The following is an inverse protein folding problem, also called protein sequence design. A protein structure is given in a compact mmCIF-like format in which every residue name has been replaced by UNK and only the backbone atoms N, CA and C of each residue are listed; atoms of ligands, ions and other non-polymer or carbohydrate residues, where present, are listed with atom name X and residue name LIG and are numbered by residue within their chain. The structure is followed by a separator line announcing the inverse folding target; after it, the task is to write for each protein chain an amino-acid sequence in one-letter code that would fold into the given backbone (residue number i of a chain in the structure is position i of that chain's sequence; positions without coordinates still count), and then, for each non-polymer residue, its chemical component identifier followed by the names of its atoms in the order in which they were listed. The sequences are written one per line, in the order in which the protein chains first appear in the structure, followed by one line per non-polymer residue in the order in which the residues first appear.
data_IF_876349141266
#
_entry.id   IF_876349141266
#
_cell.length_a   1.000
_cell.length_b   1.000
_cell.length_c   1.000
_cell.angle_alpha   90.00
_cell.angle_beta   90.00
_cell.angle_gamma   90.00
#
_symmetry.space_group_name_H-M   'P 1'
#
loop_
_entity.id
_entity.type
_entity.pdbx_description
1 polymer ?
#
# COMPACT_ATOMS: atom_id res chain seq x y z
N UNK A 1 -0.25 11.37 15.19
CA UNK A 1 0.16 10.92 14.33
C UNK A 1 1.36 11.45 13.42
N UNK A 2 2.35 10.79 13.05
CA UNK A 2 3.71 11.24 12.44
C UNK A 2 4.08 11.62 11.19
N UNK A 3 4.34 12.30 10.50
CA UNK A 3 4.57 11.76 8.87
C UNK A 3 6.14 12.41 8.86
N UNK A 4 6.68 11.05 8.01
CA UNK A 4 8.19 10.67 8.07
C UNK A 4 8.29 11.02 6.82
N UNK A 5 9.36 11.66 6.19
CA UNK A 5 9.94 11.88 5.12
C UNK A 5 10.44 10.81 4.55
N UNK A 6 9.43 10.10 3.26
CA UNK A 6 9.90 9.33 2.39
C UNK A 6 10.90 9.27 1.64
N UNK A 7 11.46 10.00 1.13
CA UNK A 7 13.25 10.37 0.08
C UNK A 7 14.38 9.63 1.01
N UNK A 8 15.19 9.11 0.20
CA UNK A 8 15.93 8.29 0.36
C UNK A 8 17.18 8.65 1.48
N UNK A 9 17.58 9.74 1.70
CA UNK A 9 18.19 10.50 2.57
C UNK A 9 17.82 10.73 4.09
N UNK A 10 16.10 11.14 4.01
CA UNK A 10 15.35 10.96 5.23
C UNK A 10 15.05 9.70 5.98
N UNK A 11 14.94 8.86 5.14
CA UNK A 11 14.46 7.29 5.76
C UNK A 11 15.73 6.87 6.82
N UNK A 12 16.81 7.28 6.89
CA UNK A 12 18.03 7.01 8.34
C UNK A 12 17.25 7.64 8.97
N UNK A 13 16.39 8.66 9.36
CA UNK A 13 16.07 9.16 10.55
C UNK A 13 14.43 8.71 11.08
N UNK A 14 13.89 7.50 10.52
CA UNK A 14 12.71 6.53 10.90
C UNK A 14 12.88 5.97 12.16
N UNK A 15 14.04 5.33 12.41
CA UNK A 15 14.18 4.86 13.66
C UNK A 15 14.21 5.33 14.58
N UNK A 16 14.27 7.01 15.10
CA UNK A 16 13.54 7.67 15.77
C UNK A 16 12.08 7.89 15.96
N UNK A 17 11.78 6.91 15.16
CA UNK A 17 10.01 7.36 15.36
C UNK A 17 9.43 6.16 15.56
N UNK A 18 9.91 4.98 15.86
CA UNK A 18 10.08 3.74 16.06
C UNK A 18 9.62 3.27 17.83
N UNK A 19 9.48 4.33 18.42
CA UNK A 19 8.86 4.25 19.79
C UNK A 19 7.88 4.05 20.29
N UNK A 20 6.92 3.31 20.85
CA UNK A 20 5.61 3.20 21.08
C UNK A 20 4.38 3.45 19.32
N UNK A 21 4.52 2.92 18.41
CA UNK A 21 4.15 2.89 17.40
C UNK A 21 2.78 1.70 17.49
N UNK A 22 1.83 2.41 17.60
CA UNK A 22 0.43 1.74 17.86
C UNK A 22 0.33 0.98 16.18
N UNK A 23 0.50 1.51 15.50
CA UNK A 23 0.64 0.67 13.81
C UNK A 23 1.20 1.39 12.73
N UNK A 24 1.63 1.34 11.39
CA UNK A 24 2.26 2.00 10.24
C UNK A 24 1.17 2.27 9.16
N UNK A 25 1.43 3.75 9.11
CA UNK A 25 0.56 3.68 7.72
C UNK A 25 1.23 3.87 6.83
N UNK A 26 1.59 2.99 5.87
CA UNK A 26 2.53 3.03 4.76
C UNK A 26 1.72 3.32 3.31
N UNK A 27 1.98 4.59 2.39
CA UNK A 27 1.14 5.13 1.51
C UNK A 27 1.81 4.92 0.50
N UNK A 28 1.77 4.66 -0.84
CA UNK A 28 1.79 4.19 -2.56
C UNK A 28 1.31 5.12 -2.96
N UNK A 29 2.21 5.52 -4.07
CA UNK A 29 1.62 6.36 -5.33
C UNK A 29 1.24 5.35 -6.55
N UNK A 30 -0.17 4.75 -6.62
CA UNK A 30 -0.66 3.19 -7.10
C UNK A 30 -0.57 3.85 -8.72
N UNK A 31 -0.82 5.12 -9.08
CA UNK A 31 -0.42 5.98 -10.41
C UNK A 31 0.91 5.83 -11.00
N UNK A 32 2.11 5.81 -10.17
CA UNK A 32 3.22 6.32 -10.39
C UNK A 32 4.30 4.87 -10.88
N UNK A 33 3.08 3.93 -11.48
CA UNK A 33 3.78 2.27 -11.67
C UNK A 33 4.83 2.87 -13.15
N UNK A 34 4.50 3.46 -14.29
CA UNK A 34 5.77 3.85 -15.45
C UNK A 34 6.33 5.31 -14.96
N UNK A 35 6.79 5.64 -13.95
CA UNK A 35 7.54 7.01 -13.32
C UNK A 35 9.21 5.87 -12.65
N UNK A 36 9.62 7.03 -12.76
CA UNK A 36 11.26 6.89 -12.05
C UNK A 36 11.45 7.69 -10.91
N UNK A 37 11.78 7.52 -9.84
CA UNK A 37 12.09 8.30 -8.58
C UNK A 37 12.69 9.57 -9.17
N UNK A 38 13.22 10.96 -8.14
CA UNK A 38 13.52 11.35 -8.68
C UNK A 38 15.37 11.61 -7.86
N UNK A 39 15.59 11.12 -7.03
CA UNK A 39 16.47 10.60 -6.79
C UNK A 39 17.72 10.45 -7.06
N UNK A 40 17.37 9.25 -7.93
CA UNK A 40 18.90 8.46 -9.33
C UNK A 40 17.67 8.91 -10.60
N UNK A 41 16.84 9.59 -10.88
CA UNK A 41 15.34 9.16 -12.54
C UNK A 41 15.79 8.16 -13.11
N UNK A 42 16.46 6.85 -12.18
CA UNK A 42 16.53 5.28 -12.78
C UNK A 42 15.59 4.37 -12.08
N UNK A 43 15.43 4.48 -10.87
CA UNK A 43 14.48 3.14 -10.04
C UNK A 43 13.18 3.61 -10.13
N UNK A 44 12.03 2.45 -10.99
CA UNK A 44 10.74 2.41 -10.48
C UNK A 44 10.24 3.15 -9.46
N UNK A 45 9.06 3.88 -9.45
CA UNK A 45 8.73 4.51 -8.37
C UNK A 45 8.11 3.35 -7.47
N UNK A 46 7.18 2.83 -8.68
CA UNK A 46 6.17 1.50 -7.70
C UNK A 46 7.12 0.30 -7.30
N UNK A 47 8.25 0.03 -7.91
CA UNK A 47 9.46 -0.91 -7.98
C UNK A 47 9.92 0.02 -6.24
N UNK A 48 10.53 0.79 -5.91
CA UNK A 48 10.54 1.67 -4.79
C UNK A 48 9.70 1.57 -3.72
N UNK A 49 8.89 1.42 -3.87
CA UNK A 49 7.51 1.55 -2.76
C UNK A 49 7.58 0.08 -2.38
N UNK A 50 7.45 -0.91 -3.20
CA UNK A 50 7.40 -2.52 -3.18
C UNK A 50 8.74 -2.69 -2.35
N UNK A 51 9.70 -2.35 -2.80
CA UNK A 51 11.34 -2.29 -1.61
C UNK A 51 11.34 -1.73 -0.62
N UNK A 52 10.91 -0.57 -0.56
CA UNK A 52 10.78 -0.20 1.46
C UNK A 52 10.00 -0.60 1.84
N UNK A 53 8.46 -1.25 1.33
CA UNK A 53 7.56 -1.66 1.65
C UNK A 53 8.18 -3.04 2.12
N UNK A 54 8.51 -3.83 1.55
CA UNK A 54 9.49 -5.24 1.96
C UNK A 54 10.46 -4.59 3.36
N UNK A 55 11.32 -3.93 3.40
CA UNK A 55 11.74 -3.42 4.19
C UNK A 55 11.36 -2.92 5.39
N UNK A 56 10.16 -1.86 5.67
CA UNK A 56 9.35 -2.13 6.99
C UNK A 56 8.83 -3.82 7.87
N UNK A 57 8.12 -4.19 6.52
CA UNK A 57 7.63 -5.81 6.63
C UNK A 57 8.62 -6.50 7.33
N UNK A 58 9.85 -6.44 7.29
CA UNK A 58 10.55 -7.23 7.51
C UNK A 58 11.79 -6.92 8.70
N UNK A 59 11.31 -5.63 8.93
CA UNK A 59 12.53 -4.92 9.50
C UNK A 59 12.01 -5.43 11.42
N UNK A 60 13.35 -6.22 11.90
CA UNK A 60 13.02 -6.58 13.44
C UNK A 60 13.10 -5.70 14.58
N UNK A 61 12.83 -4.55 14.36
CA UNK A 61 12.19 -3.61 15.31
C UNK A 61 10.27 -3.49 15.00
N UNK A 62 10.06 -3.84 14.17
CA UNK A 62 8.47 -3.60 13.52
C UNK A 62 8.07 -4.80 13.67
N UNK A 63 8.10 -5.92 13.88
CA UNK A 63 7.87 -7.21 13.51
C UNK A 63 6.37 -8.00 14.51
N UNK A 64 5.96 -7.24 15.29
CA UNK A 64 4.44 -7.04 15.77
C UNK A 64 3.89 -5.98 15.34
N UNK A 65 4.28 -4.85 14.96
CA UNK A 65 3.51 -3.32 14.34
C UNK A 65 2.61 -3.96 12.78
N UNK A 66 1.06 -3.73 13.02
CA UNK A 66 0.74 -3.82 11.69
C UNK A 66 0.65 -2.97 10.99
N UNK A 67 0.24 -2.87 9.56
CA UNK A 67 0.77 -2.36 8.35
C UNK A 67 -0.43 -1.91 7.67
N UNK A 68 -0.79 -0.49 8.12
CA UNK A 68 -2.28 -0.12 6.79
C UNK A 68 -1.97 0.58 5.99
N UNK A 69 -1.99 -0.37 4.62
CA UNK A 69 -1.45 0.00 3.40
C UNK A 69 -2.44 1.12 2.92
N UNK A 70 -1.90 1.98 2.12
CA UNK A 70 -2.73 3.07 1.69
C UNK A 70 -2.43 3.12 -0.03
N UNK A 71 -2.88 1.96 -0.56
CA UNK A 71 -3.11 2.48 -2.28
C UNK A 71 -3.67 3.50 -2.76
N UNK A 72 -2.60 4.69 -2.83
CA UNK A 72 -3.45 6.15 -2.78
C UNK A 72 -3.32 6.33 -4.46
N UNK A 73 -3.85 7.45 -4.83
CA UNK A 73 -3.56 8.28 -6.29
C UNK A 73 -5.46 7.12 -7.11
N UNK A 74 -5.61 6.30 -7.03
CA UNK A 74 -6.76 5.72 -7.58
C UNK A 74 -7.09 6.49 -8.61
N UNK A 75 -7.54 7.78 -8.54
CA UNK A 75 -7.86 8.14 -9.27
C UNK A 75 -7.06 8.91 -10.85
N UNK A 76 -5.77 9.17 -10.55
CA UNK A 76 -4.53 9.04 -11.38
C UNK A 76 -4.19 8.29 -12.19
N UNK A 77 -4.39 6.71 -10.91
CA UNK A 77 -4.28 5.58 -12.05
C UNK A 77 -5.29 5.37 -12.82
N UNK A 78 -6.54 5.36 -12.36
CA UNK A 78 -7.72 4.94 -13.57
C UNK A 78 -7.77 5.78 -14.46
N UNK A 79 -7.60 6.89 -14.42
CA UNK A 79 -6.86 8.25 -15.49
C UNK A 79 -6.07 7.34 -16.42
N UNK A 80 -5.15 6.85 -15.89
CA UNK A 80 -3.93 6.31 -16.66
C UNK A 80 -4.45 4.96 -17.42
N UNK A 81 -4.67 3.98 -16.59
CA UNK A 81 -5.35 2.38 -17.31
C UNK A 81 -5.74 3.11 -18.33
N UNK A 82 -7.18 4.02 -18.28
CA UNK A 82 -8.25 4.53 -19.36
C UNK A 82 -7.78 4.69 -20.91
N UNK A 83 -6.97 5.59 -20.26
CA UNK A 83 -5.98 6.80 -21.51
C UNK A 83 -5.17 5.31 -22.51
N UNK A 84 -5.02 3.98 -21.46
CA UNK A 84 -4.16 3.35 -22.98
C UNK A 84 -3.09 3.76 -23.27
N UNK A 85 -2.30 4.83 -23.09
CA UNK A 85 -1.11 4.93 -23.33
C UNK A 85 0.16 4.68 -22.76
N UNK A 86 0.33 4.14 -21.27
CA UNK A 86 1.12 3.46 -21.35
C UNK A 86 0.91 2.20 -19.99
N UNK A 87 0.96 0.92 -20.65
CA UNK A 87 0.53 -0.23 -20.00
C UNK A 87 1.77 -0.31 -19.01
N UNK A 88 0.76 -1.29 -17.90
CA UNK A 88 1.26 -1.76 -16.52
C UNK A 88 2.64 -3.09 -17.01
N UNK A 89 1.73 -3.84 -18.40
CA UNK A 89 2.65 -4.95 -18.12
C UNK A 89 4.18 -4.49 -19.08
N UNK A 90 4.35 -3.11 -19.93
CA UNK A 90 5.97 -2.27 -19.75
C UNK A 90 6.64 -2.38 -18.60
N UNK A 91 6.47 -2.57 -17.39
CA UNK A 91 7.09 -2.24 -16.51
C UNK A 91 7.17 -2.89 -15.04
N UNK A 92 5.56 -4.14 -15.11
CA UNK A 92 5.65 -4.76 -14.91
C UNK A 92 4.51 -6.12 -15.38
N UNK A 93 5.80 -7.09 -16.04
CA UNK A 93 5.78 -7.62 -17.03
C UNK A 93 4.57 -9.06 -16.88
N UNK A 94 4.88 -9.66 -15.45
CA UNK A 94 3.58 -10.09 -14.36
C UNK A 94 2.14 -9.40 -14.51
N UNK A 95 2.02 -8.42 -15.13
CA UNK A 95 0.50 -8.02 -15.23
C UNK A 95 -0.17 -8.59 -16.42
N UNK A 96 1.04 -8.88 -17.58
CA UNK A 96 0.21 -9.50 -18.67
C UNK A 96 -0.93 -10.52 -18.02
N UNK A 97 -0.52 -11.58 -17.32
CA UNK A 97 -1.02 -12.86 -17.35
C UNK A 97 -1.86 -12.57 -15.32
N UNK A 98 -1.88 -11.89 -15.28
CA UNK A 98 -2.81 -11.18 -14.10
C UNK A 98 -4.01 -11.30 -14.48
N UNK A 99 -5.02 -11.95 -13.56
CA UNK A 99 -6.21 -11.82 -13.05
C UNK A 99 -6.95 -11.17 -12.57
N UNK A 100 -7.94 -10.48 -12.48
CA UNK A 100 -8.61 -9.86 -11.04
C UNK A 100 -9.22 -11.40 -10.39
N UNK A 101 -9.18 -11.07 -8.84
CA UNK A 101 -9.39 -11.85 -8.36
C UNK A 101 -10.89 -12.06 -7.83
N UNK A 102 -11.29 -13.15 -7.54
CA UNK A 102 -12.87 -13.56 -7.54
C UNK A 102 -13.39 -12.65 -6.39
N UNK A 103 -12.33 -12.13 -5.13
CA UNK A 103 -12.62 -11.66 -3.95
C UNK A 103 -12.82 -10.09 -4.39
N UNK A 104 -12.47 -9.58 -5.24
CA UNK A 104 -12.71 -8.09 -5.64
C UNK A 104 -14.01 -7.59 -5.29
N UNK A 105 -14.02 -6.40 -4.81
CA UNK A 105 -15.24 -5.69 -5.00
C UNK A 105 -15.12 -4.44 -5.49
N UNK A 106 -15.38 -3.66 -6.51
CA UNK A 106 -15.19 -2.79 -7.21
C UNK A 106 -16.25 -2.04 -6.92
N UNK A 107 -15.66 -0.20 -6.92
CA UNK A 107 -16.38 0.36 -6.51
C UNK A 107 -17.60 0.61 -7.62
N UNK A 108 -19.04 0.75 -7.37
CA UNK A 108 -20.46 0.41 -8.53
C UNK A 108 -19.52 1.83 -9.66
N UNK A 109 -19.96 1.21 -10.85
CA UNK A 109 -19.43 1.91 -12.02
C UNK A 109 -17.84 2.14 -12.51
N UNK A 110 -16.90 1.42 -11.59
CA UNK A 110 -15.73 1.58 -11.72
C UNK A 110 -15.33 0.05 -13.10
N UNK A 111 -14.81 0.82 -14.17
CA UNK A 111 -14.18 -0.26 -15.29
C UNK A 111 -13.10 -1.20 -14.56
N UNK A 112 -13.80 -2.41 -15.56
CA UNK A 112 -12.98 -3.46 -15.09
C UNK A 112 -11.42 -3.66 -15.24
N UNK A 113 -10.76 -2.51 -16.02
CA UNK A 113 -9.59 -2.36 -16.37
C UNK A 113 -9.06 -1.70 -15.16
N UNK A 114 -9.46 -0.48 -14.88
CA UNK A 114 -9.27 -0.17 -13.55
C UNK A 114 -9.04 -1.42 -12.01
N UNK A 115 -10.45 -2.13 -11.75
CA UNK A 115 -10.43 -2.75 -11.25
C UNK A 115 -9.32 -4.05 -11.30
N UNK A 116 -9.09 -4.28 -12.25
CA UNK A 116 -7.86 -5.16 -12.29
C UNK A 116 -6.34 -4.86 -12.08
N UNK A 117 -6.32 -3.59 -12.95
CA UNK A 117 -5.02 -2.72 -12.51
C UNK A 117 -4.85 -2.52 -10.80
N UNK A 118 -5.80 -2.01 -9.94
CA UNK A 118 -5.61 -1.51 -8.78
C UNK A 118 -5.38 -2.76 -7.84
N UNK A 119 -6.00 -3.99 -8.11
CA UNK A 119 -5.91 -5.51 -7.69
C UNK A 119 -4.87 -5.93 -8.04
N UNK A 120 -4.02 -5.84 -8.79
CA UNK A 120 -2.72 -6.11 -9.22
C UNK A 120 -1.63 -5.60 -8.31
N UNK A 121 -1.89 -4.03 -8.06
CA UNK A 121 -0.60 -3.58 -7.63
C UNK A 121 -1.15 -3.82 -6.25
N UNK A 122 -2.49 -4.06 -5.24
CA UNK A 122 -2.33 -4.19 -4.13
C UNK A 122 -1.59 -5.75 -4.04
N UNK A 123 -1.34 -6.78 -5.00
CA UNK A 123 -1.62 -7.77 -4.75
C UNK A 123 0.00 -8.20 -4.80
N UNK A 124 0.76 -7.37 -5.45
CA UNK A 124 2.41 -6.98 -5.35
C UNK A 124 2.58 -6.93 -3.59
N UNK A 125 1.82 -5.96 -3.36
CA UNK A 125 2.25 -5.45 -1.64
C UNK A 125 1.94 -6.85 -0.59
N UNK A 126 0.62 -7.43 -1.25
CA UNK A 126 -0.02 -8.56 -0.20
C UNK A 126 1.26 -9.89 -0.59
N UNK A 127 1.45 -10.04 -1.59
CA UNK A 127 2.57 -10.82 -1.73
C UNK A 127 3.74 -10.93 -0.86
N UNK A 128 4.01 -9.76 -0.41
CA UNK A 128 5.46 -9.30 0.11
C UNK A 128 5.15 -9.99 2.12
N UNK A 129 4.05 -9.22 2.19
CA UNK A 129 2.80 -9.29 3.52
C UNK A 129 2.77 -11.12 3.72
N UNK A 130 2.76 -11.95 3.26
CA UNK A 130 1.91 -12.71 3.55
C UNK A 130 3.39 -14.18 3.10
N UNK A 131 4.48 -13.25 2.66
CA UNK A 131 5.29 -14.60 2.51
C UNK A 131 6.42 -14.73 3.67
N UNK A 132 5.93 -13.92 4.65
CA UNK A 132 6.79 -14.27 6.37
C UNK A 132 6.22 -14.77 7.54
N UNK A 133 4.77 -15.21 7.33
CA UNK A 133 4.00 -16.59 7.67
C UNK A 133 4.77 -17.20 9.10
N UNK A 134 4.60 -15.77 9.94
CA UNK A 134 4.80 -15.69 11.45
C UNK A 134 3.36 -15.08 12.52
N UNK A 135 2.53 -14.42 11.74
CA UNK A 135 0.68 -14.34 12.28
C UNK A 135 1.26 -13.00 13.39
N UNK A 136 2.25 -12.64 13.34
CA UNK A 136 2.54 -11.79 14.45
C UNK A 136 1.96 -10.48 14.20
N UNK A 137 2.04 -9.99 12.85
CA UNK A 137 1.26 -8.75 12.69
C UNK A 137 0.22 -8.91 10.99
N UNK A 138 -0.79 -7.60 10.82
CA UNK A 138 -1.19 -7.95 9.69
C UNK A 138 -0.97 -6.79 8.63
N UNK A 139 -1.35 -7.02 7.69
CA UNK A 139 -1.15 -6.01 6.40
C UNK A 139 -2.76 -5.26 6.32
N UNK A 140 -3.09 -4.34 6.04
CA UNK A 140 -4.43 -3.71 5.83
C UNK A 140 -4.83 -2.78 4.50
N UNK A 141 -4.65 -3.52 3.80
CA UNK A 141 -5.32 -2.92 2.29
C UNK A 141 -6.21 -1.99 1.96
N UNK A 142 -6.21 -0.56 1.69
CA UNK A 142 -6.91 0.08 1.42
C UNK A 142 -6.90 1.01 0.44
N UNK A 143 -7.37 0.97 -1.01
CA UNK A 143 -7.83 2.01 -2.10
C UNK A 143 -8.41 3.10 -1.68
N UNK A 144 -7.15 4.09 -1.80
CA UNK A 144 -7.47 5.43 -1.28
C UNK A 144 -6.99 6.67 -2.34
N UNK A 145 -8.24 7.79 -2.27
CA UNK A 145 -8.31 9.14 -3.00
C UNK A 145 -7.74 10.44 -2.20
N UNK A 146 -6.63 10.80 -1.87
CA UNK A 146 -6.05 11.90 -0.98
C UNK A 146 -6.92 13.06 -0.96
N UNK A 147 -7.31 13.37 -2.42
CA UNK A 147 -8.32 14.46 -2.75
C UNK A 147 -9.51 14.42 -2.04
N UNK A 148 -10.05 12.75 -1.98
CA UNK A 148 -11.74 13.00 -1.67
C UNK A 148 -11.40 12.40 0.04
N UNK A 149 -12.08 13.46 0.58
CA UNK A 149 -12.01 13.65 2.24
C UNK A 149 -12.93 12.53 2.90
N UNK A 150 -14.24 12.25 1.67
CA UNK A 150 -14.86 10.99 2.11
C UNK A 150 -14.76 10.04 2.51
N UNK A 151 -13.76 9.74 1.24
CA UNK A 151 -13.04 8.29 0.87
C UNK A 151 -11.74 8.12 2.33
N UNK A 152 -11.03 8.90 2.02
CA UNK A 152 -10.36 9.27 3.46
C UNK A 152 -10.91 9.36 4.67
N UNK A 153 -11.85 9.90 5.17
CA UNK A 153 -12.77 9.64 6.41
C UNK A 153 -13.35 8.32 6.52
N UNK A 154 -13.98 7.30 5.28
CA UNK A 154 -14.22 5.87 5.63
C UNK A 154 -12.48 5.27 5.99
N UNK A 155 -11.73 5.46 5.11
CA UNK A 155 -10.60 4.60 5.56
C UNK A 155 -10.11 4.84 6.97
N UNK A 156 -9.94 6.15 7.48
CA UNK A 156 -9.56 6.67 8.70
C UNK A 156 -10.77 5.71 9.99
N UNK A 157 -11.91 5.26 9.59
CA UNK A 157 -12.62 4.71 10.58
C UNK A 157 -12.66 3.29 10.54
N UNK A 158 -12.21 2.70 9.21
CA UNK A 158 -11.66 1.46 9.35
C UNK A 158 -10.16 1.08 10.25
N UNK A 159 -9.65 2.07 9.80
CA UNK A 159 -7.98 2.20 10.68
C UNK A 159 -8.38 2.38 11.80
N UNK A 160 -8.82 3.12 12.67
CA UNK A 160 -9.78 2.85 13.95
C UNK A 160 -9.90 1.49 14.62
N UNK A 161 -10.99 1.24 13.98
CA UNK A 161 -11.48 -0.28 13.69
C UNK A 161 -10.66 -1.33 14.22
N UNK A 162 -9.61 -1.48 13.11
CA UNK A 162 -8.33 -2.57 12.92
C UNK A 162 -7.28 -2.33 14.44
N UNK A 163 -7.10 -0.66 14.78
CA UNK A 163 -6.26 -0.31 15.83
C UNK A 163 -7.05 -1.09 16.98
N UNK A 164 -8.47 -1.28 17.31
CA UNK A 164 -9.07 -1.07 18.80
C UNK A 164 -8.90 -2.68 18.24
N UNK A 165 -9.45 -3.49 17.24
CA UNK A 165 -9.13 -5.03 17.60
C UNK A 165 -7.80 -5.37 17.90
N UNK A 166 -6.73 -4.97 17.19
CA UNK A 166 -5.82 -5.12 17.23
C UNK A 166 -4.90 -5.09 18.97
N UNK A 167 -5.51 -4.16 19.55
CA UNK A 167 -5.41 -3.97 20.96
C UNK A 167 -6.30 -4.90 21.87
N UNK A 168 -7.41 -5.32 21.65
CA UNK A 168 -8.59 -6.22 22.13
C UNK A 168 -7.77 -7.68 21.33
N UNK A 169 -7.49 -8.23 20.65
CA UNK A 169 -6.62 -9.44 20.20
C UNK A 169 -5.37 -9.46 20.90
N UNK A 170 -5.04 -8.69 21.05
CA UNK A 170 -3.67 -8.52 21.89
C UNK A 170 -3.87 -9.07 23.66
N UNK A 171 -4.57 -8.81 24.17
CA UNK A 171 -5.26 -9.21 25.59
C UNK A 171 -5.99 -10.28 25.46
N UNK A 172 -6.55 -11.03 24.49
CA UNK A 172 -6.82 -12.53 24.43
C UNK A 172 -9.02 -11.77 24.72
N UNK A 173 -9.12 -10.83 24.44
CA UNK A 173 -10.67 -10.32 24.88
C UNK A 173 -11.42 -10.80 23.81
N UNK A 174 -10.97 -11.44 22.58
CA UNK A 174 -11.97 -11.60 21.52
C UNK A 174 -11.43 -13.03 21.06
#
# INVERSE_FOLDING_TARGET
MFDVGGQRDERRKWIQCFNDVTAIIFVVASSSYNMVIREDNQTNRLQEALNLFKSIWNNRWLRTISVILFLNKQDLLAEKVLAGKSKIEDYFPEFARYTTPEDATPEPGEDPRVTRAKYFIRDEFLRISTASGDGRHYCYPHFTCAVDTENIRRVFNDCRDIIQRMHLRQYELL
#
